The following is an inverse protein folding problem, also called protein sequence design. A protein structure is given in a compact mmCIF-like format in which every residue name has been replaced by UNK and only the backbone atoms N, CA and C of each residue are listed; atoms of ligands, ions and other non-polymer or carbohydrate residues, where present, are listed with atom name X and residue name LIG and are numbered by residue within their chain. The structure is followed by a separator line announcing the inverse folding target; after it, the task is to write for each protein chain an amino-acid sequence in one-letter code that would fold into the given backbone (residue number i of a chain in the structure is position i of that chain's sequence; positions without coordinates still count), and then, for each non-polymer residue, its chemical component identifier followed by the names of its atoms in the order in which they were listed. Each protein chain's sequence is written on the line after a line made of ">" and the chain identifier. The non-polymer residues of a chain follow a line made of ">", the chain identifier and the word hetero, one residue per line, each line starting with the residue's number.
data_IF_161319380865
#
_entry.id   IF_161319380865
#
_cell.length_a   1.000
_cell.length_b   1.000
_cell.length_c   1.000
_cell.angle_alpha   90.00
_cell.angle_beta   90.00
_cell.angle_gamma   90.00
#
_symmetry.space_group_name_H-M   'P 1'
#
loop_
_entity.id
_entity.type
_entity.pdbx_description
1 polymer ?
#
# COMPACT_ATOMS: atom_id res chain seq x y z
N UNK A 1 9.04 -44.21 29.96
CA UNK A 1 10.08 -44.22 28.54
C UNK A 1 8.27 -43.91 27.65
N UNK A 2 7.89 -42.46 27.66
CA UNK A 2 6.80 -41.95 26.59
C UNK A 2 6.77 -40.93 26.64
N UNK A 3 7.47 -40.21 27.50
CA UNK A 3 7.86 -38.96 27.02
C UNK A 3 8.65 -38.11 26.20
N UNK A 4 10.08 -39.41 25.96
CA UNK A 4 10.98 -38.63 25.30
C UNK A 4 10.82 -38.91 23.85
N UNK A 5 9.49 -39.43 23.37
CA UNK A 5 9.48 -39.87 22.19
C UNK A 5 8.27 -39.16 21.36
N UNK A 6 7.55 -38.01 22.03
CA UNK A 6 7.32 -36.76 21.60
C UNK A 6 7.92 -35.63 21.33
N UNK A 7 9.19 -35.23 21.89
CA UNK A 7 9.84 -34.23 21.52
C UNK A 7 10.43 -34.39 20.02
N UNK A 8 10.75 -35.68 19.67
CA UNK A 8 11.43 -35.68 18.27
C UNK A 8 10.27 -35.85 16.93
N UNK A 9 9.34 -35.74 17.26
CA UNK A 9 8.30 -35.50 16.14
C UNK A 9 7.98 -34.23 15.89
N UNK A 10 8.34 -33.01 17.25
CA UNK A 10 8.15 -31.42 16.97
C UNK A 10 8.65 -31.02 16.54
N UNK A 11 10.20 -31.72 16.56
CA UNK A 11 11.31 -30.90 15.92
C UNK A 11 11.73 -31.29 14.74
N UNK A 12 11.18 -32.17 13.77
CA UNK A 12 11.23 -32.80 12.70
C UNK A 12 10.28 -32.07 11.58
N UNK A 13 8.95 -31.33 12.21
CA UNK A 13 7.91 -30.27 11.89
C UNK A 13 8.51 -28.55 11.33
N UNK A 14 9.56 -28.16 12.34
CA UNK A 14 10.35 -26.46 12.04
C UNK A 14 11.10 -26.92 10.99
N UNK A 15 11.78 -27.95 10.30
CA UNK A 15 12.32 -27.80 9.24
C UNK A 15 12.02 -27.59 7.83
N UNK A 16 11.25 -27.91 7.55
CA UNK A 16 10.77 -27.59 6.02
C UNK A 16 10.15 -26.10 5.94
N UNK A 17 10.09 -25.23 7.06
CA UNK A 17 9.49 -24.05 6.92
C UNK A 17 11.04 -22.74 6.66
N UNK A 18 12.08 -23.55 6.61
CA UNK A 18 13.14 -22.33 6.33
C UNK A 18 13.98 -22.75 5.35
N UNK A 19 13.70 -23.25 4.04
CA UNK A 19 14.22 -24.06 3.04
C UNK A 19 13.22 -23.21 1.73
N UNK A 20 13.21 -22.25 1.56
CA UNK A 20 12.62 -21.89 0.30
C UNK A 20 12.65 -20.33 -0.36
N UNK A 21 14.06 -20.61 -0.22
CA UNK A 21 15.24 -19.30 -1.14
C UNK A 21 15.67 -20.01 -2.27
N UNK A 22 14.95 -20.81 -2.61
CA UNK A 22 15.19 -20.86 -4.58
C UNK A 22 13.75 -20.12 -5.43
N UNK A 23 14.85 -19.17 -6.69
CA UNK A 23 13.95 -18.78 -7.25
C UNK A 23 12.76 -19.58 -7.80
N UNK A 24 12.10 -18.64 -8.15
CA UNK A 24 10.55 -18.93 -8.39
C UNK A 24 10.41 -20.56 -9.80
N UNK A 25 9.80 -21.20 -9.49
CA UNK A 25 10.24 -22.46 -10.84
C UNK A 25 9.31 -22.10 -11.52
N UNK A 26 9.57 -22.31 -12.89
CA UNK A 26 8.28 -21.79 -14.01
C UNK A 26 7.09 -21.98 -13.79
N UNK A 27 6.36 -22.82 -12.94
CA UNK A 27 5.45 -23.44 -13.13
C UNK A 27 4.47 -22.29 -11.83
N UNK A 28 5.20 -21.94 -10.59
CA UNK A 28 4.77 -21.01 -9.60
C UNK A 28 4.89 -19.81 -10.49
N UNK A 29 6.09 -19.20 -11.06
CA UNK A 29 5.29 -18.38 -11.61
C UNK A 29 4.91 -17.83 -12.55
N UNK A 30 3.99 -19.09 -13.20
CA UNK A 30 2.93 -18.78 -14.44
C UNK A 30 1.96 -19.31 -13.60
N UNK A 31 1.58 -19.72 -12.00
CA UNK A 31 0.52 -19.36 -11.34
C UNK A 31 0.41 -17.87 -10.67
N UNK A 32 1.59 -17.90 -10.39
CA UNK A 32 1.58 -15.89 -9.70
C UNK A 32 1.12 -14.65 -11.12
N UNK A 33 1.27 -15.26 -12.51
CA UNK A 33 1.09 -14.66 -13.09
C UNK A 33 -0.36 -14.48 -13.30
N UNK A 34 -1.27 -15.73 -13.16
CA UNK A 34 -3.09 -16.08 -13.14
C UNK A 34 -3.33 -15.27 -12.26
N UNK A 35 -2.93 -15.46 -10.94
CA UNK A 35 -3.19 -14.97 -9.78
C UNK A 35 -3.78 -13.42 -9.99
N UNK A 36 -2.74 -12.59 -10.44
CA UNK A 36 -2.60 -11.16 -10.51
C UNK A 36 -3.15 -10.96 -11.79
N UNK A 37 -3.71 -11.85 -12.84
CA UNK A 37 -4.91 -11.59 -13.95
C UNK A 37 -5.71 -11.68 -13.78
N UNK A 38 -6.42 -12.55 -12.32
CA UNK A 38 -7.75 -12.70 -12.14
C UNK A 38 -8.14 -11.47 -10.54
N UNK A 39 -7.30 -11.38 -10.35
CA UNK A 39 -7.46 -10.10 -9.51
C UNK A 39 -7.91 -8.40 -10.46
N UNK A 40 -7.29 -8.74 -11.80
CA UNK A 40 -7.49 -8.03 -12.60
C UNK A 40 -6.52 -6.33 -12.25
N UNK A 41 -5.46 -6.91 -11.89
CA UNK A 41 -4.06 -5.87 -11.33
C UNK A 41 -4.01 -4.36 -12.21
N UNK A 42 -3.93 -5.08 -13.61
CA UNK A 42 -3.72 -3.85 -14.75
C UNK A 42 -5.61 -3.12 -14.93
N UNK A 43 -6.45 -3.60 -14.43
CA UNK A 43 -7.60 -2.45 -14.31
C UNK A 43 -7.62 -1.75 -12.93
N UNK A 44 -6.96 -2.29 -12.07
CA UNK A 44 -7.09 -1.74 -10.42
C UNK A 44 -5.91 -0.63 -10.81
N UNK A 45 -4.60 -0.72 -11.58
CA UNK A 45 -3.52 -0.09 -11.78
C UNK A 45 -4.34 0.97 -12.17
N UNK A 46 -4.81 0.93 -13.52
CA UNK A 46 -5.67 2.36 -14.40
C UNK A 46 -6.84 2.58 -13.98
N UNK A 47 -7.86 2.03 -13.04
CA UNK A 47 -8.48 3.19 -12.49
C UNK A 47 -7.61 4.18 -11.49
N UNK A 48 -6.78 3.55 -10.63
CA UNK A 48 -6.32 4.40 -9.83
C UNK A 48 -5.09 5.66 -10.74
N UNK A 49 -4.56 5.27 -11.32
CA UNK A 49 -4.34 6.09 -12.49
C UNK A 49 -4.73 7.20 -13.05
N UNK A 50 -5.81 6.97 -13.25
CA UNK A 50 -7.24 7.94 -13.79
C UNK A 50 -7.57 8.97 -12.62
N UNK A 51 -7.65 8.29 -11.46
CA UNK A 51 -8.16 9.10 -10.11
C UNK A 51 -6.86 10.25 -10.15
N UNK A 52 -5.55 9.28 -10.03
CA UNK A 52 -4.44 10.58 -9.36
C UNK A 52 -4.43 11.68 -10.72
N UNK A 53 -4.46 11.17 -12.04
CA UNK A 53 -4.13 12.14 -12.77
C UNK A 53 -5.18 13.13 -12.72
N UNK A 54 -6.72 13.14 -12.88
CA UNK A 54 -7.52 13.64 -12.09
C UNK A 54 -7.46 14.55 -10.83
N UNK A 55 -6.46 13.90 -9.78
CA UNK A 55 -6.22 14.87 -8.81
C UNK A 55 -5.11 15.94 -8.81
N UNK A 56 -4.12 15.45 -9.42
CA UNK A 56 -2.90 15.93 -9.74
C UNK A 56 -3.51 17.12 -10.67
N UNK A 57 -4.39 17.51 -11.50
CA UNK A 57 -4.36 18.19 -12.12
C UNK A 57 -5.29 19.51 -11.60
N UNK A 58 -6.06 19.60 -10.41
CA UNK A 58 -6.52 19.79 -9.40
C UNK A 58 -5.47 20.40 -8.56
N UNK A 59 -4.48 19.79 -8.06
CA UNK A 59 -3.66 20.56 -7.34
C UNK A 59 -2.27 21.00 -8.08
N UNK A 60 -2.58 21.22 -9.73
CA UNK A 60 -1.93 21.50 -10.57
C UNK A 60 -1.74 23.25 -9.89
N UNK A 61 -0.44 23.80 -8.66
CA UNK A 61 -0.15 25.03 -8.40
C UNK A 61 0.00 25.86 -9.55
N UNK A 62 -0.78 26.73 -10.63
CA UNK A 62 -0.04 27.42 -11.31
C UNK A 62 -0.32 28.76 -10.54
N UNK A 63 0.66 29.72 -10.53
CA UNK A 63 1.01 31.05 -10.39
C UNK A 63 -0.61 31.85 -10.38
N UNK A 64 -1.34 32.74 -9.62
CA UNK A 64 -2.42 33.54 -10.26
C UNK A 64 -2.41 34.07 -11.44
N UNK A 65 -0.87 35.05 -11.41
CA UNK A 65 -0.72 35.44 -12.68
C UNK A 65 -0.46 35.00 -13.72
N UNK A 66 -0.13 34.21 -14.26
CA UNK A 66 0.06 33.11 -15.55
C UNK A 66 -1.09 33.58 -16.16
N UNK A 67 -0.34 33.73 -17.19
CA UNK A 67 -1.36 33.57 -18.62
C UNK A 67 -1.83 32.47 -19.34
N UNK A 68 -3.46 32.51 -19.58
CA UNK A 68 -3.84 31.31 -20.19
C UNK A 68 -3.03 30.10 -21.04
N UNK A 69 -2.03 31.11 -21.76
CA UNK A 69 -0.93 30.39 -22.41
C UNK A 69 0.03 28.90 -21.29
N UNK A 70 0.55 30.02 -20.50
CA UNK A 70 1.41 29.98 -19.47
C UNK A 70 0.30 28.43 -18.86
N UNK A 71 -0.44 28.88 -18.14
CA UNK A 71 -0.91 27.55 -17.80
C UNK A 71 -1.28 26.52 -18.58
N UNK A 72 -1.66 26.86 -20.00
CA UNK A 72 -2.37 25.40 -20.93
C UNK A 72 -0.84 25.01 -21.04
N UNK A 73 0.49 24.85 -20.94
CA UNK A 73 1.57 24.49 -21.06
C UNK A 73 2.15 23.97 -20.17
N UNK A 74 1.61 24.56 -18.70
CA UNK A 74 2.28 24.09 -17.56
C UNK A 74 1.20 22.99 -17.03
N UNK A 75 -0.35 22.64 -17.52
CA UNK A 75 -1.03 21.43 -17.20
C UNK A 75 -0.40 20.84 -18.11
N UNK A 76 -0.40 21.21 -19.84
CA UNK A 76 0.29 19.95 -20.67
C UNK A 76 1.27 19.01 -20.22
N UNK A 77 2.50 20.19 -19.48
CA UNK A 77 3.54 19.53 -19.29
C UNK A 77 3.30 18.27 -17.77
N UNK A 78 2.65 18.98 -16.78
CA UNK A 78 1.92 18.06 -15.74
C UNK A 78 1.50 16.81 -16.23
N UNK A 79 0.57 17.25 -17.55
CA UNK A 79 0.06 15.43 -17.87
C UNK A 79 1.02 14.76 -18.77
N UNK A 80 1.96 15.12 -18.95
CA UNK A 80 3.14 14.65 -19.94
C UNK A 80 3.85 13.52 -19.12
N UNK A 81 4.68 14.66 -17.40
CA UNK A 81 4.92 13.90 -16.23
C UNK A 81 4.39 13.02 -15.54
N UNK A 82 2.81 13.00 -15.81
CA UNK A 82 2.44 11.97 -14.81
C UNK A 82 2.11 10.88 -15.82
N UNK A 83 2.14 11.00 -17.22
CA UNK A 83 1.69 9.44 -18.37
C UNK A 83 3.41 8.89 -18.54
N UNK A 84 4.08 9.89 -18.24
CA UNK A 84 5.53 8.80 -17.84
C UNK A 84 5.96 8.30 -16.65
N UNK A 85 5.35 9.05 -15.65
CA UNK A 85 5.34 8.33 -14.02
C UNK A 85 4.26 6.58 -14.48
N UNK A 86 3.16 6.81 -15.15
CA UNK A 86 2.53 5.73 -15.06
C UNK A 86 2.85 4.97 -15.91
N UNK A 87 3.50 5.09 -16.49
CA UNK A 87 4.02 4.28 -17.78
C UNK A 87 5.06 3.26 -17.33
N UNK A 88 6.20 4.12 -16.54
CA UNK A 88 7.20 3.00 -15.72
C UNK A 88 6.62 2.57 -14.26
N UNK A 89 5.49 3.32 -13.63
CA UNK A 89 4.88 1.76 -12.81
C UNK A 89 4.16 1.21 -13.19
N UNK A 90 3.75 0.91 -14.61
CA UNK A 90 3.20 -0.49 -15.34
C UNK A 90 4.17 -1.38 -15.58
N UNK A 91 5.83 -0.90 -15.89
CA UNK A 91 6.24 -1.55 -16.06
C UNK A 91 7.47 -2.53 -14.88
N UNK A 92 6.76 -1.71 -13.48
CA UNK A 92 7.31 -2.21 -12.21
C UNK A 92 5.93 -3.78 -12.20
N UNK A 93 4.56 -3.31 -12.10
CA UNK A 93 3.31 -3.95 -12.27
C UNK A 93 4.09 -5.78 -13.05
N UNK A 94 4.45 -5.31 -14.10
CA UNK A 94 4.92 -6.68 -14.86
C UNK A 94 5.90 -7.52 -14.34
N UNK A 95 6.68 -6.89 -13.19
CA UNK A 95 7.33 -7.80 -12.15
C UNK A 95 7.01 -7.97 -10.93
N UNK A 96 5.39 -8.11 -11.50
CA UNK A 96 4.65 -8.45 -9.68
C UNK A 96 4.58 -9.85 -9.38
N UNK A 97 4.34 -10.58 -11.08
CA UNK A 97 4.57 -12.20 -10.87
C UNK A 97 5.79 -12.33 -10.21
N UNK A 98 6.72 -12.30 -10.45
CA UNK A 98 8.08 -12.92 -9.74
C UNK A 98 8.48 -12.74 -7.97
N UNK A 99 7.67 -11.68 -7.94
CA UNK A 99 7.28 -10.95 -6.30
C UNK A 99 6.51 -12.07 -5.44
N UNK A 100 4.91 -11.94 -6.51
CA UNK A 100 4.17 -13.08 -6.04
C UNK A 100 4.66 -14.65 -5.90
N UNK A 101 5.25 -15.04 -6.56
CA UNK A 101 6.04 -16.34 -6.92
C UNK A 101 7.43 -16.28 -5.85
N UNK A 102 8.02 -15.52 -5.60
CA UNK A 102 9.04 -15.78 -4.56
C UNK A 102 8.67 -15.60 -2.90
N UNK A 103 7.52 -14.72 -2.90
CA UNK A 103 6.60 -14.82 -1.63
C UNK A 103 5.79 -15.35 -1.18
N UNK A 104 4.85 -16.32 -1.81
CA UNK A 104 4.00 -17.19 -1.64
C UNK A 104 4.00 -18.44 -2.18
N UNK A 105 3.74 -19.55 -1.40
CA UNK A 105 4.11 -20.79 -1.70
C UNK A 105 3.12 -21.10 -2.80
N UNK A 106 3.78 -22.33 -3.75
CA UNK A 106 2.35 -22.84 -4.68
C UNK A 106 1.14 -22.98 -4.21
N UNK A 107 0.88 -23.36 -3.06
CA UNK A 107 -0.62 -24.12 -2.46
C UNK A 107 -1.26 -22.53 -1.89
N UNK A 108 -1.06 -21.77 -1.52
CA UNK A 108 -1.43 -20.13 -1.31
C UNK A 108 -1.68 -19.43 -3.07
N UNK A 109 -0.64 -19.57 -4.04
CA UNK A 109 -0.54 -18.95 -4.95
C UNK A 109 -2.21 -19.63 -5.72
N UNK A 110 -2.61 -21.14 -5.53
CA UNK A 110 -3.60 -21.73 -5.84
C UNK A 110 -5.07 -21.38 -4.76
N UNK A 111 -4.56 -21.10 -3.93
CA UNK A 111 -5.57 -20.97 -2.96
C UNK A 111 -6.42 -19.21 -3.39
N UNK A 112 -5.33 -18.39 -3.58
CA UNK A 112 -6.07 -17.55 -4.31
C UNK A 112 -6.33 -17.20 -6.00
N UNK A 113 -5.52 -18.14 -6.18
CA UNK A 113 -6.27 -18.03 -7.79
C UNK A 113 -7.85 -18.72 -7.78
N UNK A 114 -7.92 -19.61 -6.71
CA UNK A 114 -9.63 -20.15 -6.55
C UNK A 114 -10.19 -19.08 -5.58
N UNK A 115 -10.23 -18.26 -5.18
CA UNK A 115 -11.34 -17.45 -4.39
C UNK A 115 -11.06 -16.31 -5.01
N UNK A 116 -10.33 -15.64 -5.67
CA UNK A 116 -10.75 -14.56 -6.65
C UNK A 116 -10.78 -14.49 -8.08
N UNK A 117 -11.34 -16.39 -8.46
CA UNK A 117 -12.02 -17.16 -9.69
C UNK A 117 -13.47 -16.61 -9.53
N UNK A 118 -13.59 -16.72 -7.95
CA UNK A 118 -15.43 -16.75 -7.66
C UNK A 118 -16.05 -15.64 -8.00
N UNK A 119 -17.29 -15.99 -8.00
CA UNK A 119 -17.91 -14.67 -7.64
C UNK A 119 -18.16 -13.80 -6.89
N UNK A 120 -18.34 -14.46 -5.80
CA UNK A 120 -17.70 -13.35 -4.26
C UNK A 120 -16.28 -12.79 -4.54
N UNK A 121 -15.40 -13.24 -4.82
CA UNK A 121 -13.75 -12.52 -5.22
C UNK A 121 -14.05 -12.00 -5.86
N UNK A 122 -14.43 -11.89 -6.97
CA UNK A 122 -14.35 -10.97 -7.91
C UNK A 122 -15.76 -9.82 -7.29
N UNK A 123 -16.54 -10.30 -6.71
CA UNK A 123 -17.18 -8.81 -6.06
C UNK A 123 -16.69 -8.09 -4.73
N UNK A 124 -15.89 -8.57 -4.07
CA UNK A 124 -14.61 -8.26 -3.15
C UNK A 124 -13.83 -7.11 -3.71
N UNK A 125 -13.33 -7.26 -4.58
CA UNK A 125 -12.50 -6.69 -5.88
C UNK A 125 -12.76 -5.84 -6.21
N UNK A 126 -14.17 -6.17 -6.81
CA UNK A 126 -14.88 -4.85 -7.31
C UNK A 126 -15.73 -3.40 -5.52
N UNK A 127 -15.87 -4.42 -5.48
CA UNK A 127 -16.27 -3.28 -3.70
C UNK A 127 -15.35 -2.80 -3.10
N UNK A 128 -14.03 -3.02 -3.01
CA UNK A 128 -12.98 -2.63 -2.52
C UNK A 128 -12.76 -1.04 -2.27
N UNK A 129 -12.53 -0.71 -3.36
CA UNK A 129 -12.84 0.68 -3.48
C UNK A 129 -13.94 1.34 -3.08
N UNK A 130 -15.02 1.05 -3.15
CA UNK A 130 -16.40 1.24 -2.52
C UNK A 130 -15.90 1.59 -1.04
N UNK A 131 -15.49 0.56 -0.27
CA UNK A 131 -15.20 0.51 0.85
C UNK A 131 -14.41 1.76 1.15
N UNK A 132 -12.98 2.10 0.57
CA UNK A 132 -12.56 3.49 0.82
C UNK A 132 -13.40 4.75 0.64
N UNK A 133 -13.91 4.70 -0.10
CA UNK A 133 -15.14 5.84 -0.72
C UNK A 133 -15.82 6.20 0.89
N UNK A 134 -16.38 4.93 1.66
CA UNK A 134 -17.14 4.93 2.55
C UNK A 134 -15.98 6.05 3.80
N UNK A 135 -15.08 5.09 3.95
CA UNK A 135 -13.78 5.58 5.05
C UNK A 135 -13.47 6.79 4.98
N UNK A 136 -13.14 7.42 4.03
CA UNK A 136 -12.89 8.80 3.92
C UNK A 136 -13.60 10.02 4.62
N UNK A 137 -14.66 9.73 4.68
CA UNK A 137 -15.91 10.55 5.26
C UNK A 137 -15.04 10.72 7.01
N UNK A 138 -14.93 9.30 7.59
CA UNK A 138 -14.88 9.13 8.75
C UNK A 138 -13.83 9.65 8.93
N UNK A 139 -12.49 9.81 8.33
CA UNK A 139 -11.06 10.07 8.69
C UNK A 139 -11.31 11.77 8.80
N UNK A 140 -12.33 12.39 7.65
CA UNK A 140 -12.47 13.79 7.84
C UNK A 140 -13.15 14.58 8.98
N UNK A 141 -14.18 13.12 9.49
CA UNK A 141 -14.60 13.95 10.72
C UNK A 141 -13.80 13.44 12.11
N UNK A 142 -13.30 12.43 12.09
CA UNK A 142 -12.56 12.14 12.99
C UNK A 142 -10.91 13.43 13.16
N UNK A 143 -10.53 13.99 12.00
CA UNK A 143 -9.41 15.04 12.47
C UNK A 143 -10.15 16.37 12.22
N UNK A 144 -11.53 16.33 11.61
CA UNK A 144 -12.29 17.66 12.70
C UNK A 144 -12.16 17.69 13.87
N UNK A 145 -12.40 16.40 14.77
CA UNK A 145 -12.75 16.51 16.20
C UNK A 145 -11.33 16.72 16.93
N UNK A 146 -10.37 16.14 16.11
CA UNK A 146 -9.07 15.72 16.93
C UNK A 146 -8.38 17.00 16.49
N UNK A 147 -8.01 17.58 15.30
CA UNK A 147 -7.09 19.09 15.37
C UNK A 147 -7.62 19.85 15.55
N UNK A 148 -8.52 20.19 16.69
CA UNK A 148 -8.46 21.48 17.86
C UNK A 148 -8.37 21.13 19.31
N UNK A 149 -8.23 19.27 19.50
CA UNK A 149 -7.69 19.35 20.58
C UNK A 149 -6.27 19.04 20.66
N UNK A 150 -5.90 18.78 18.88
CA UNK A 150 -3.91 18.98 19.55
C UNK A 150 -3.88 20.57 18.99
N UNK A 151 -4.61 21.63 18.61
CA UNK A 151 -4.46 23.03 18.88
C UNK A 151 -4.29 23.22 20.32
N UNK A 152 -5.24 23.14 20.95
CA UNK A 152 -5.33 23.02 22.34
C UNK A 152 -4.29 22.56 23.16
N UNK A 153 -3.86 21.78 23.16
CA UNK A 153 -2.88 21.16 23.45
C UNK A 153 -1.52 21.78 23.39
N UNK A 154 -1.11 22.29 22.77
CA UNK A 154 -0.26 22.93 21.75
C UNK A 154 0.10 24.50 22.80
N UNK A 155 -1.61 24.92 22.89
CA UNK A 155 -1.57 26.49 23.13
C UNK A 155 -1.19 26.02 24.82
N UNK A 156 -1.73 24.59 25.67
CA UNK A 156 -1.80 24.41 26.81
C UNK A 156 -0.17 24.34 27.48
N UNK A 157 0.57 24.08 26.24
CA UNK A 157 1.16 23.86 26.69
C UNK A 157 2.93 24.49 26.70
N UNK A 158 2.21 25.62 25.68
CA UNK A 158 3.09 26.95 25.88
C UNK A 158 2.69 28.12 26.51
N UNK A 159 2.21 27.90 27.29
CA UNK A 159 1.51 28.97 28.66
C UNK A 159 1.21 28.28 30.04
N UNK A 160 1.68 27.15 29.90
CA UNK A 160 2.41 26.36 31.17
C UNK A 160 3.88 26.59 30.74
N UNK A 161 5.00 26.81 31.59
CA UNK A 161 6.14 26.89 31.59
C UNK A 161 6.65 25.27 31.39
N UNK A 162 7.27 24.86 30.02
CA UNK A 162 7.82 23.60 30.28
C UNK A 162 8.78 23.75 31.23
N UNK A 163 9.08 23.57 32.45
CA UNK A 163 10.32 23.39 33.05
C UNK A 163 10.37 21.53 32.48
N UNK A 164 11.67 21.74 31.89
CA UNK A 164 12.36 20.30 32.11
C UNK A 164 13.61 20.50 33.16
N UNK A 165 13.19 19.52 34.32
CA UNK A 165 14.33 19.61 35.23
C UNK A 165 15.43 19.82 34.55
N UNK A 166 16.36 20.52 35.23
CA UNK A 166 17.70 21.02 34.45
C UNK A 166 18.47 19.39 34.98
N UNK A 167 19.77 18.84 34.59
CA UNK A 167 20.01 17.78 35.14
C UNK A 167 21.10 18.27 35.97
N UNK A 168 20.44 17.31 37.43
CA UNK A 168 21.27 17.40 38.56
C UNK A 168 22.77 17.23 38.29
N UNK A 169 22.98 18.62 39.43
CA UNK A 169 24.73 18.94 38.80
C UNK A 169 25.86 17.52 39.29
N UNK A 170 26.81 17.24 38.49
CA UNK A 170 27.61 16.13 39.04
C UNK A 170 28.30 16.93 40.15
N UNK A 171 28.63 15.95 40.95
CA UNK A 171 29.46 16.53 42.23
C UNK A 171 30.77 15.47 42.12
N UNK A 172 31.72 16.53 42.27
CA UNK A 172 33.10 15.97 42.11
C UNK A 172 33.85 15.16 42.90
#
# INVERSE_FOLDING_TARGET
>A
MKITRLLALLAALATSALAQTTSADPARLALAREVIAVMKADKMFDAMAAQMKQSAIRITAVPASATPEQRAKATALQGKIFDLSMAAAKGMIAKMDQIYADVYTEAELHAMKTFFSSPEGQSMLAKQPQIMQHVMPLVQEMQRTLIPQVQKLVEDAKTAEVSFPAPAPTAK
#
